data_IF_084731167031
#
_entry.id   IF_084731167031
#
_cell.length_a   1.000
_cell.length_b   1.000
_cell.length_c   1.000
_cell.angle_alpha   90.00
_cell.angle_beta   90.00
_cell.angle_gamma   90.00
#
_symmetry.space_group_name_H-M   'P 1'
#
loop_
_entity.id
_entity.type
_entity.pdbx_description
1 polymer ?
#
# COMPACT_ATOMS: atom_id res chain seq x y z
N UNK A 1 20.92 -42.37 -32.85
CA UNK A 1 20.70 -41.33 -31.50
C UNK A 1 19.86 -40.07 -32.37
N UNK A 2 18.55 -40.01 -32.52
CA UNK A 2 17.86 -38.49 -32.65
C UNK A 2 16.82 -38.59 -31.20
N UNK A 3 16.46 -39.28 -30.89
CA UNK A 3 15.51 -38.85 -29.94
C UNK A 3 16.12 -38.16 -28.27
N UNK A 4 17.53 -38.85 -27.71
CA UNK A 4 17.70 -37.67 -27.03
C UNK A 4 17.36 -36.42 -26.64
N UNK A 5 17.92 -35.75 -28.20
CA UNK A 5 17.77 -34.08 -28.50
C UNK A 5 16.44 -33.71 -28.73
N UNK A 6 15.82 -34.27 -28.76
CA UNK A 6 14.14 -34.10 -29.11
C UNK A 6 13.49 -34.09 -27.84
N UNK A 7 13.74 -35.03 -26.70
CA UNK A 7 13.34 -35.13 -25.48
C UNK A 7 13.88 -33.75 -24.39
N UNK A 8 15.00 -33.23 -25.05
CA UNK A 8 15.55 -31.75 -24.08
C UNK A 8 14.97 -30.99 -25.06
N UNK A 9 14.58 -30.66 -25.92
CA UNK A 9 13.75 -29.49 -26.36
C UNK A 9 13.09 -29.46 -25.98
N UNK A 10 11.72 -30.55 -25.53
CA UNK A 10 10.74 -30.81 -25.17
C UNK A 10 10.71 -30.03 -23.52
N UNK A 11 11.54 -30.38 -23.10
CA UNK A 11 11.78 -30.05 -21.55
C UNK A 11 12.33 -28.72 -21.27
N UNK A 12 12.90 -28.37 -21.93
CA UNK A 12 13.43 -27.11 -22.16
C UNK A 12 12.19 -26.09 -22.74
N UNK A 13 11.53 -26.34 -23.68
CA UNK A 13 10.67 -25.92 -23.93
C UNK A 13 9.39 -25.63 -22.66
N UNK A 14 9.00 -26.53 -21.81
CA UNK A 14 8.12 -26.56 -20.65
C UNK A 14 8.24 -25.99 -19.92
N UNK A 15 10.02 -25.95 -19.45
CA UNK A 15 10.29 -25.57 -18.27
C UNK A 15 10.56 -23.83 -18.23
N UNK A 16 10.53 -23.48 -19.96
CA UNK A 16 10.45 -22.03 -20.49
C UNK A 16 8.77 -21.65 -20.14
N UNK A 17 7.83 -21.86 -20.58
CA UNK A 17 6.29 -22.10 -20.26
C UNK A 17 6.05 -21.88 -18.87
N UNK A 18 6.37 -22.77 -17.97
CA UNK A 18 5.69 -23.07 -16.68
C UNK A 18 6.59 -21.82 -16.39
N UNK A 19 8.10 -21.22 -16.61
CA UNK A 19 8.42 -20.23 -15.68
C UNK A 19 7.92 -18.81 -16.02
N UNK A 20 7.35 -18.95 -17.87
CA UNK A 20 6.51 -17.60 -18.12
C UNK A 20 5.21 -17.85 -17.41
N UNK A 21 4.43 -19.01 -16.84
CA UNK A 21 3.04 -18.99 -16.13
C UNK A 21 3.49 -18.15 -15.09
N UNK A 22 4.33 -18.98 -14.10
CA UNK A 22 4.83 -18.20 -12.37
C UNK A 22 4.85 -16.82 -12.83
N UNK A 23 6.19 -16.64 -13.36
CA UNK A 23 6.05 -14.88 -13.32
C UNK A 23 5.20 -14.15 -14.00
N UNK A 24 3.95 -14.72 -14.85
CA UNK A 24 2.53 -14.07 -14.78
C UNK A 24 2.04 -13.78 -13.20
N UNK A 25 1.54 -15.13 -12.64
CA UNK A 25 1.19 -15.70 -12.30
C UNK A 25 1.27 -14.31 -11.01
N UNK A 26 2.55 -14.40 -10.39
CA UNK A 26 3.19 -13.38 -9.72
C UNK A 26 3.04 -12.20 -9.90
N UNK A 27 3.19 -11.94 -11.33
CA UNK A 27 2.34 -10.05 -11.39
C UNK A 27 1.30 -10.36 -11.23
N UNK A 28 0.12 -11.11 -11.48
CA UNK A 28 -1.11 -10.73 -11.87
C UNK A 28 -1.31 -10.89 -10.10
N UNK A 29 -0.77 -11.73 -9.33
CA UNK A 29 -0.59 -11.70 -7.10
C UNK A 29 -0.26 -9.88 -6.72
N UNK A 30 0.78 -9.96 -7.30
CA UNK A 30 1.17 -8.66 -6.68
C UNK A 30 0.57 -7.21 -7.11
N UNK A 31 0.05 -7.47 -8.62
CA UNK A 31 -1.60 -6.26 -8.89
C UNK A 31 -2.60 -6.68 -7.97
N UNK A 32 -3.06 -8.14 -7.92
CA UNK A 32 -3.89 -8.20 -6.79
C UNK A 32 -4.19 -7.57 -5.21
N UNK A 33 -2.80 -8.06 -4.93
CA UNK A 33 -2.18 -7.28 -3.40
C UNK A 33 -2.09 -5.78 -3.31
N UNK A 34 -1.82 -5.03 -4.38
CA UNK A 34 -1.80 -3.49 -4.98
C UNK A 34 -3.04 -3.15 -5.10
N UNK A 35 -4.17 -3.58 -4.54
CA UNK A 35 -5.45 -3.05 -4.97
C UNK A 35 -5.87 -3.23 -3.20
N UNK A 36 -5.07 -2.02 -2.98
CA UNK A 36 -5.53 -1.63 -1.52
C UNK A 36 -6.37 -0.55 -2.20
N UNK A 37 -7.85 -0.50 -1.60
CA UNK A 37 -8.79 0.39 -1.35
C UNK A 37 -7.90 1.73 -1.17
N UNK A 38 -8.12 2.41 -2.33
CA UNK A 38 -7.61 4.16 -2.16
C UNK A 38 -8.65 5.14 -1.72
N UNK A 39 -8.11 5.08 -0.22
CA UNK A 39 -9.34 6.08 0.36
C UNK A 39 -8.73 7.41 0.44
N UNK A 40 -9.42 8.27 -0.68
CA UNK A 40 -9.74 9.77 -0.29
C UNK A 40 -8.20 10.15 -0.85
N UNK A 41 -7.96 11.55 -0.60
CA UNK A 41 -6.78 12.36 -0.74
C UNK A 41 -6.77 12.86 0.46
N UNK A 42 -5.62 13.28 0.67
CA UNK A 42 -4.78 13.86 1.66
C UNK A 42 -5.63 15.24 3.18
N UNK A 43 -6.38 15.23 2.25
CA UNK A 43 -7.38 16.75 2.98
C UNK A 43 -8.85 15.12 3.57
N UNK A 44 -9.16 13.98 3.16
CA UNK A 44 -9.52 13.27 4.10
C UNK A 44 -8.87 12.84 5.31
N UNK A 45 -8.04 13.03 4.81
CA UNK A 45 -6.90 12.30 6.11
C UNK A 45 -7.68 12.37 8.10
N UNK A 46 -8.23 13.13 8.18
CA UNK A 46 -9.05 14.24 9.33
C UNK A 46 -9.78 12.92 9.57
N UNK A 47 -11.00 12.79 8.34
CA UNK A 47 -12.10 11.63 8.66
C UNK A 47 -11.60 10.36 8.86
N UNK A 48 -10.64 10.08 7.98
CA UNK A 48 -10.01 8.39 7.80
C UNK A 48 -9.80 7.99 9.13
N UNK A 49 -8.57 9.57 10.36
CA UNK A 49 -8.01 9.29 11.43
C UNK A 49 -9.26 9.10 12.28
N UNK A 50 -10.56 9.85 12.40
CA UNK A 50 -11.59 9.92 12.95
C UNK A 50 -12.91 8.71 13.23
N UNK A 51 -12.63 7.94 12.06
CA UNK A 51 -13.44 6.56 11.54
C UNK A 51 -12.93 5.39 11.99
N UNK A 52 -11.37 5.16 11.66
CA UNK A 52 -10.49 4.24 12.20
C UNK A 52 -10.49 4.72 14.04
N UNK A 53 -10.71 5.70 14.82
CA UNK A 53 -10.71 5.94 16.28
C UNK A 53 -12.28 5.53 16.88
N UNK A 54 -13.03 5.57 15.91
CA UNK A 54 -14.28 4.75 16.20
C UNK A 54 -14.68 3.76 16.35
N UNK A 55 -13.83 2.96 14.95
CA UNK A 55 -14.00 1.59 14.97
C UNK A 55 -12.82 0.77 15.82
N UNK A 56 -12.03 1.23 16.18
CA UNK A 56 -10.61 0.54 17.00
C UNK A 56 -11.10 0.98 18.56
N UNK A 57 -12.47 1.72 18.97
CA UNK A 57 -12.35 2.40 20.31
C UNK A 57 -11.08 3.28 20.94
N UNK A 58 -10.10 3.89 20.05
CA UNK A 58 -8.79 4.79 20.46
C UNK A 58 -8.87 6.43 20.03
N UNK A 59 -8.05 6.68 21.08
CA UNK A 59 -8.47 8.60 20.79
C UNK A 59 -6.74 8.73 20.26
N UNK A 60 -6.50 10.14 20.37
CA UNK A 60 -5.06 10.51 20.50
C UNK A 60 -4.50 10.27 20.90
N UNK A 61 -4.54 9.80 22.02
CA UNK A 61 -3.01 9.53 23.28
C UNK A 61 -2.74 8.33 22.82
N UNK A 62 -3.66 6.92 22.31
CA UNK A 62 -3.11 6.12 21.63
C UNK A 62 -2.72 5.74 20.21
N UNK A 63 -2.93 6.66 19.22
CA UNK A 63 -2.51 7.03 18.18
C UNK A 63 -0.74 7.31 18.32
N UNK A 64 -1.15 8.76 19.46
CA UNK A 64 0.23 9.17 19.97
C UNK A 64 1.33 8.31 20.08
N UNK A 65 1.02 7.05 21.24
CA UNK A 65 1.75 5.94 21.22
C UNK A 65 2.13 5.22 20.20
N UNK A 66 1.29 4.63 19.57
CA UNK A 66 1.88 3.85 18.56
C UNK A 66 2.58 4.84 17.16
N UNK A 67 2.03 5.82 17.00
CA UNK A 67 3.16 7.08 15.64
C UNK A 67 4.16 7.38 15.99
N UNK A 68 4.76 7.90 17.97
CA UNK A 68 5.67 8.02 17.90
C UNK A 68 5.32 9.41 18.39
N UNK A 69 4.60 10.38 17.93
CA UNK A 69 3.77 11.62 17.64
C UNK A 69 3.01 11.92 18.61
N UNK A 70 3.00 13.68 19.13
CA UNK A 70 2.24 14.03 20.06
C UNK A 70 0.75 14.21 19.75
N UNK A 71 -0.11 13.58 20.86
CA UNK A 71 -1.35 13.91 20.46
C UNK A 71 -1.99 15.48 20.28
N UNK A 72 -1.10 16.64 20.35
CA UNK A 72 -1.23 18.13 20.01
C UNK A 72 -0.96 17.56 18.29
N UNK A 73 0.08 17.08 17.71
CA UNK A 73 0.27 16.96 16.95
C UNK A 73 -0.70 16.08 15.94
N UNK A 74 -1.09 15.21 16.40
CA UNK A 74 -2.53 14.25 15.77
C UNK A 74 -3.86 15.04 15.70
N UNK A 75 -4.06 16.08 16.66
CA UNK A 75 -5.12 17.00 16.89
C UNK A 75 -4.96 18.23 15.73
N UNK A 76 -4.10 18.49 15.28
CA UNK A 76 -3.93 19.52 13.98
C UNK A 76 -3.69 19.23 12.82
N UNK A 77 -2.87 18.07 12.74
CA UNK A 77 -2.88 17.32 11.92
C UNK A 77 -4.36 17.02 11.22
N UNK A 78 -5.08 16.15 12.03
CA UNK A 78 -6.76 15.91 11.84
C UNK A 78 -7.58 17.18 11.33
N UNK A 79 -7.15 18.26 11.75
CA UNK A 79 -7.59 19.62 11.60
C UNK A 79 -7.27 19.85 10.33
N UNK A 80 -5.70 20.22 10.17
CA UNK A 80 -5.61 20.65 8.62
C UNK A 80 -3.95 19.67 8.16
N UNK A 81 -4.52 18.16 8.02
CA UNK A 81 -3.13 17.43 7.00
C UNK A 81 -2.54 18.43 6.05
N UNK A 82 -2.93 19.34 5.90
CA UNK A 82 -1.81 20.36 4.37
C UNK A 82 -0.85 20.68 4.99
N UNK A 83 -0.90 21.36 5.99
CA UNK A 83 0.57 22.27 6.80
C UNK A 83 0.92 20.85 7.67
N UNK A 84 0.98 19.25 7.83
CA UNK A 84 1.50 18.52 8.40
C UNK A 84 2.62 18.26 7.57
N UNK A 85 4.05 18.26 8.28
CA UNK A 85 5.37 17.16 8.00
C UNK A 85 4.75 15.71 7.21
N UNK A 86 5.15 15.15 5.77
CA UNK A 86 5.06 14.27 5.06
C UNK A 86 5.24 12.87 6.10
N UNK A 87 6.40 13.48 7.33
CA UNK A 87 7.08 12.13 8.11
C UNK A 87 6.02 11.63 9.20
N UNK A 88 5.05 13.08 9.58
CA UNK A 88 3.95 12.75 10.51
C UNK A 88 3.03 11.83 10.19
N UNK A 89 2.69 12.41 8.85
CA UNK A 89 1.41 11.78 8.07
C UNK A 89 1.82 10.44 7.78
N UNK A 90 3.29 10.05 7.67
CA UNK A 90 3.18 8.65 7.62
C UNK A 90 3.40 7.41 8.76
N UNK A 91 3.92 8.49 9.68
CA UNK A 91 3.90 7.84 10.91
C UNK A 91 2.46 7.08 11.64
N UNK A 92 1.25 8.28 11.31
CA UNK A 92 0.12 8.31 11.62
C UNK A 92 -0.66 6.92 10.59
N UNK A 93 -0.39 7.14 9.47
CA UNK A 93 -0.70 6.32 8.52
C UNK A 93 -0.35 4.63 8.99
N UNK A 94 0.89 4.90 9.54
CA UNK A 94 1.60 3.61 9.75
C UNK A 94 0.80 2.91 11.15
N UNK A 95 1.04 3.52 11.93
CA UNK A 95 0.28 3.27 13.42
C UNK A 95 -1.40 2.63 12.82
N UNK A 96 -2.05 3.10 11.42
CA UNK A 96 -3.45 3.05 11.21
C UNK A 96 -3.18 1.80 10.49
N UNK A 97 -2.12 0.76 10.03
CA UNK A 97 -2.09 -0.18 9.12
C UNK A 97 -2.04 0.06 7.55
N UNK A 98 -1.97 1.79 7.52
CA UNK A 98 -2.08 2.28 6.53
C UNK A 98 -1.07 2.82 5.20
N UNK A 99 -1.04 3.03 3.52
CA UNK A 99 -0.03 3.69 3.22
C UNK A 99 -0.72 4.74 2.52
N UNK A 100 0.83 5.53 2.05
CA UNK A 100 0.50 6.63 1.24
C UNK A 100 0.69 6.38 -0.34
N UNK A 101 -0.01 6.58 -0.86
CA UNK A 101 0.04 6.58 -2.55
C UNK A 101 0.07 7.40 -3.01
N UNK A 102 1.05 7.75 -3.80
CA UNK A 102 1.47 9.32 -4.34
C UNK A 102 1.47 8.94 -6.22
N UNK A 103 0.35 9.19 -6.22
CA UNK A 103 -0.45 9.43 -7.84
C UNK A 103 0.08 10.90 -8.97
N UNK A 104 0.87 10.32 -9.97
CA UNK A 104 0.75 12.05 -10.32
C UNK A 104 -0.62 12.41 -11.47
N UNK A 105 -1.06 13.42 -10.95
CA UNK A 105 -1.90 13.33 -11.88
C UNK A 105 -1.57 13.58 -13.75
N UNK A 106 -2.56 12.78 -14.16
CA UNK A 106 -2.21 13.13 -15.48
C UNK A 106 -2.56 14.19 -16.25
N UNK A 107 -0.98 14.44 -17.16
CA UNK A 107 -1.04 15.73 -17.63
C UNK A 107 -2.21 16.41 -18.38
N UNK A 108 -3.42 15.78 -18.75
CA UNK A 108 -4.30 15.66 -19.75
C UNK A 108 -5.75 16.04 -18.95
N UNK A 109 -5.58 16.85 -17.65
CA UNK A 109 -7.13 17.47 -17.13
C UNK A 109 -7.30 18.87 -17.04
#
# INVERSE_FOLDING_TARGET
MSTDNSVERLLASYEAQTFSALSELQRKLIAAMDQRETMGGIQQLGKIAKEYKQTNKSNNETLALLSGVTSNTISTMTSDPTNSKVSTVLALLDAMGMTLTISRKSADE
#
